data_IF_438725373779
#
_entry.id   IF_438725373779
#
_cell.length_a   1.000
_cell.length_b   1.000
_cell.length_c   1.000
_cell.angle_alpha   90.00
_cell.angle_beta   90.00
_cell.angle_gamma   90.00
#
_symmetry.space_group_name_H-M   'P 1'
#
loop_
_entity.id
_entity.type
_entity.pdbx_description
1 polymer ?
#
# COMPACT_ATOMS: atom_id res chain seq x y z
N UNK A 1 -60.70 6.17 -58.17
CA UNK A 1 -60.09 7.04 -57.47
C UNK A 1 -60.52 6.28 -56.21
N UNK A 2 -61.73 6.35 -55.34
CA UNK A 2 -61.85 5.57 -54.41
C UNK A 2 -61.12 4.50 -53.61
N UNK A 3 -61.12 3.47 -54.61
CA UNK A 3 -59.85 2.51 -54.33
C UNK A 3 -58.36 2.82 -54.03
N UNK A 4 -57.90 3.79 -55.04
CA UNK A 4 -56.53 4.14 -54.51
C UNK A 4 -56.69 4.92 -53.22
N UNK A 5 -57.06 5.79 -52.87
CA UNK A 5 -56.91 6.27 -51.29
C UNK A 5 -56.86 5.90 -50.17
N UNK A 6 -58.17 4.50 -50.32
CA UNK A 6 -57.82 3.41 -49.60
C UNK A 6 -56.37 2.51 -49.18
N UNK A 7 -56.23 2.22 -50.68
CA UNK A 7 -54.86 1.58 -50.37
C UNK A 7 -54.00 2.44 -50.32
N UNK A 8 -53.63 3.80 -50.31
CA UNK A 8 -52.90 4.46 -49.40
C UNK A 8 -53.15 4.70 -48.16
N UNK A 9 -54.12 4.86 -47.82
CA UNK A 9 -54.16 4.82 -46.57
C UNK A 9 -53.61 3.59 -45.83
N UNK A 10 -54.08 2.76 -46.09
CA UNK A 10 -53.40 1.09 -45.54
C UNK A 10 -51.88 0.98 -45.38
N UNK A 11 -50.97 1.01 -46.36
CA UNK A 11 -49.83 1.56 -46.12
C UNK A 11 -49.20 2.33 -44.92
N UNK A 12 -49.79 3.68 -45.04
CA UNK A 12 -49.24 4.61 -44.45
C UNK A 12 -49.58 4.29 -42.96
N UNK A 13 -50.45 3.26 -42.55
CA UNK A 13 -50.75 2.87 -41.04
C UNK A 13 -50.12 1.70 -40.68
N UNK A 14 -49.32 0.76 -41.45
CA UNK A 14 -48.51 -0.17 -41.60
C UNK A 14 -46.85 -0.36 -41.45
N UNK A 15 -46.76 1.26 -41.62
CA UNK A 15 -45.56 2.14 -41.78
C UNK A 15 -44.92 2.35 -40.20
N UNK A 16 -46.35 2.64 -39.47
CA UNK A 16 -46.51 3.28 -38.19
C UNK A 16 -46.11 2.43 -36.92
N UNK A 17 -45.57 1.39 -37.05
CA UNK A 17 -45.67 -0.22 -35.87
C UNK A 17 -44.56 -0.47 -35.79
N UNK A 18 -43.25 -0.15 -36.26
CA UNK A 18 -41.71 -0.46 -36.17
C UNK A 18 -40.85 0.35 -36.11
N UNK A 19 -41.63 1.31 -34.26
CA UNK A 19 -40.27 1.94 -34.24
C UNK A 19 -39.91 0.84 -32.63
N UNK A 20 -38.47 0.51 -32.89
CA UNK A 20 -37.73 -0.50 -31.86
C UNK A 20 -38.13 0.86 -30.57
N UNK A 21 -38.93 0.04 -29.47
CA UNK A 21 -38.79 0.13 -27.91
C UNK A 21 -37.26 0.35 -28.08
N UNK A 22 -36.17 1.07 -27.65
CA UNK A 22 -35.24 1.55 -27.54
C UNK A 22 -35.15 1.17 -26.08
N UNK A 23 -35.51 0.31 -25.31
CA UNK A 23 -34.93 0.10 -24.27
C UNK A 23 -33.33 0.66 -23.69
N UNK A 24 -33.91 1.61 -22.88
CA UNK A 24 -32.76 1.93 -22.64
C UNK A 24 -32.12 1.48 -21.68
N UNK A 25 -30.86 -0.06 -22.25
CA UNK A 25 -30.30 -0.47 -21.23
C UNK A 25 -29.94 0.25 -20.08
N UNK A 26 -30.69 0.23 -18.83
CA UNK A 26 -30.41 1.04 -17.83
C UNK A 26 -28.74 -0.06 -16.83
N UNK A 27 -27.95 0.44 -17.91
CA UNK A 27 -26.40 -0.45 -17.29
C UNK A 27 -26.62 0.56 -15.81
N UNK A 28 -26.47 -0.28 -14.51
CA UNK A 28 -26.12 0.18 -13.68
C UNK A 28 -24.61 1.09 -13.51
N UNK A 29 -24.74 2.23 -13.11
CA UNK A 29 -23.54 3.56 -13.33
C UNK A 29 -22.50 2.64 -12.66
N UNK A 30 -21.61 2.68 -13.13
CA UNK A 30 -20.05 2.32 -12.48
C UNK A 30 -20.07 2.79 -10.85
N UNK A 31 -20.20 2.45 -9.92
CA UNK A 31 -19.93 2.96 -8.61
C UNK A 31 -18.91 2.83 -8.21
N UNK A 32 -17.90 4.15 -7.88
CA UNK A 32 -16.48 4.66 -7.72
C UNK A 32 -16.68 4.82 -5.92
N UNK A 33 -15.38 4.11 -5.74
CA UNK A 33 -14.94 4.68 -4.56
C UNK A 33 -13.61 5.13 -4.38
N UNK A 34 -13.38 5.99 -3.31
CA UNK A 34 -11.85 6.46 -3.22
C UNK A 34 -11.49 6.32 -1.31
N UNK A 35 -10.10 5.33 -1.70
CA UNK A 35 -9.23 5.35 -0.78
C UNK A 35 -8.15 6.09 -0.68
N UNK A 36 -7.88 6.78 0.20
CA UNK A 36 -6.31 7.44 1.03
C UNK A 36 -6.08 6.34 1.64
N UNK A 37 -4.80 5.76 0.84
CA UNK A 37 -4.52 4.43 1.17
C UNK A 37 -3.20 4.75 2.42
N UNK A 38 -2.43 5.87 2.51
CA UNK A 38 -1.49 6.44 3.17
C UNK A 38 -2.03 6.89 4.85
N UNK A 39 -3.04 7.52 4.55
CA UNK A 39 -4.39 7.91 5.70
C UNK A 39 -4.68 6.18 6.53
N UNK A 40 -4.86 4.96 5.94
CA UNK A 40 -4.57 3.99 5.99
C UNK A 40 -3.89 2.65 6.89
N UNK A 41 -2.51 2.71 6.30
CA UNK A 41 -1.55 2.79 7.09
C UNK A 41 -1.67 3.47 8.32
N UNK A 42 -1.45 4.66 8.02
CA UNK A 42 -1.34 4.98 9.72
C UNK A 42 -1.91 4.90 10.65
N UNK A 43 -3.40 4.90 10.65
CA UNK A 43 -4.27 4.22 11.71
C UNK A 43 -4.55 2.51 11.51
N UNK A 44 -3.90 2.10 10.86
CA UNK A 44 -3.88 0.72 11.21
C UNK A 44 -2.83 -0.08 12.22
N UNK A 45 -3.74 -0.12 13.45
CA UNK A 45 -3.10 -0.84 14.86
C UNK A 45 -2.50 -1.68 14.58
N UNK A 46 -2.79 -2.86 13.83
CA UNK A 46 -1.47 -4.59 13.61
C UNK A 46 -0.34 -3.83 12.92
N UNK A 47 -0.38 -2.80 11.80
CA UNK A 47 0.82 -2.46 11.59
C UNK A 47 1.54 -1.33 11.73
N UNK A 48 0.95 -0.75 12.67
CA UNK A 48 1.74 -0.29 14.07
C UNK A 48 2.62 -1.48 14.92
N UNK A 49 1.72 -1.77 15.20
CA UNK A 49 2.44 -3.01 16.22
C UNK A 49 3.51 -3.23 15.38
N UNK A 50 3.57 -4.38 14.44
CA UNK A 50 4.35 -4.53 13.50
C UNK A 50 5.56 -3.84 13.59
N UNK A 51 5.60 -2.65 13.06
CA UNK A 51 6.62 -1.70 12.78
C UNK A 51 7.68 -1.03 14.10
N UNK A 52 6.50 -1.28 15.70
CA UNK A 52 6.84 -0.99 16.73
C UNK A 52 7.95 -1.73 17.09
N UNK A 53 7.74 -3.28 17.08
CA UNK A 53 8.44 -4.47 16.98
C UNK A 53 9.99 -4.14 16.84
N UNK A 54 10.07 -3.81 15.71
CA UNK A 54 10.83 -3.35 14.66
C UNK A 54 12.05 -2.34 15.29
N UNK A 55 11.13 -1.48 16.01
CA UNK A 55 11.81 -0.06 16.05
C UNK A 55 12.50 -0.16 17.57
N UNK A 56 11.85 -1.42 18.17
CA UNK A 56 12.68 -1.66 19.57
C UNK A 56 13.48 -2.35 18.95
N UNK A 57 13.65 -3.38 18.23
CA UNK A 57 14.89 -4.29 17.97
C UNK A 57 16.20 -3.13 17.49
N UNK A 58 16.01 -1.90 16.64
CA UNK A 58 16.80 -1.01 16.29
C UNK A 58 17.51 -0.35 17.65
N UNK A 59 16.41 0.32 18.27
CA UNK A 59 17.14 0.73 19.73
C UNK A 59 18.00 0.29 20.35
N UNK A 60 17.94 -1.43 20.50
CA UNK A 60 18.21 -2.26 20.92
C UNK A 60 20.17 -2.60 19.93
N UNK A 61 19.84 -2.39 18.95
CA UNK A 61 20.99 -2.28 18.15
C UNK A 61 21.87 -0.80 18.46
N UNK A 62 21.28 0.30 18.51
CA UNK A 62 21.89 1.41 19.10
C UNK A 62 22.98 1.45 20.18
N UNK A 63 21.72 0.59 20.95
CA UNK A 63 22.32 0.74 22.43
C UNK A 63 24.08 -0.15 22.39
N UNK A 64 23.67 -1.16 21.43
CA UNK A 64 25.01 -2.49 21.39
C UNK A 64 26.28 -1.76 20.53
N UNK A 65 25.76 -0.82 19.49
CA UNK A 65 26.55 -0.03 18.72
C UNK A 65 27.30 1.04 19.81
N UNK A 66 26.23 1.82 20.57
CA UNK A 66 27.03 2.83 21.24
C UNK A 66 28.25 2.00 22.28
N UNK A 67 27.64 0.73 22.57
CA UNK A 67 28.16 0.30 24.14
C UNK A 67 29.86 -0.53 23.72
N UNK A 68 30.29 -1.18 22.01
CA UNK A 68 31.30 -1.05 21.19
C UNK A 68 31.70 0.00 20.73
N UNK A 69 31.42 1.16 20.89
CA UNK A 69 31.91 2.27 20.29
C UNK A 69 32.99 2.60 21.67
N UNK A 70 32.27 2.41 23.25
CA UNK A 70 33.09 3.00 24.60
C UNK A 70 34.00 2.05 24.36
N UNK A 71 33.77 0.30 23.95
CA UNK A 71 34.82 -0.32 24.38
C UNK A 71 36.25 -0.48 23.34
N UNK A 72 35.79 0.09 22.31
CA UNK A 72 36.85 0.69 21.09
C UNK A 72 37.82 1.65 21.73
N UNK A 73 37.19 2.69 22.19
CA UNK A 73 37.60 4.06 22.61
C UNK A 73 38.29 4.00 24.01
N UNK A 74 38.30 3.00 24.89
CA UNK A 74 39.08 2.41 26.00
C UNK A 74 40.54 1.32 25.13
N UNK A 75 40.17 0.45 24.62
CA UNK A 75 41.40 -0.28 24.21
C UNK A 75 42.04 0.60 23.17
N UNK A 76 41.55 1.88 22.51
CA UNK A 76 42.63 2.76 21.78
C UNK A 76 43.00 3.61 22.86
N UNK A 77 42.58 3.75 24.48
CA UNK A 77 43.29 4.49 24.87
C UNK A 77 44.73 3.55 25.56
N UNK A 78 44.23 2.74 25.44
CA UNK A 78 45.01 0.92 26.56
C UNK A 78 46.02 1.47 25.26
N UNK A 79 46.33 1.34 24.36
CA UNK A 79 47.10 0.52 22.90
C UNK A 79 48.00 2.40 23.24
N UNK A 80 47.97 2.98 23.34
CA UNK A 80 49.02 4.63 23.62
C UNK A 80 49.95 4.10 25.02
N UNK A 81 49.57 3.35 25.95
CA UNK A 81 50.47 3.02 26.68
C UNK A 81 51.44 1.83 26.96
N UNK A 82 51.58 1.25 25.30
CA UNK A 82 52.06 0.17 24.46
C UNK A 82 53.43 0.82 23.11
N UNK A 83 53.94 0.28 23.88
CA UNK A 83 55.49 1.07 22.67
C UNK A 83 55.04 -0.35 21.35
N UNK A 84 55.07 0.85 20.39
CA UNK A 84 54.95 0.41 19.05
C UNK A 84 55.91 -0.45 18.92
N UNK A 85 55.55 -1.82 18.05
CA UNK A 85 56.39 -3.00 17.80
C UNK A 85 56.74 -4.12 18.64
N UNK A 86 56.02 -4.21 19.63
CA UNK A 86 56.19 -5.10 20.94
C UNK A 86 55.11 -5.82 20.68
N UNK A 87 55.14 -7.05 21.33
CA UNK A 87 53.61 -8.11 20.65
C UNK A 87 52.46 -7.58 21.48
N UNK A 88 52.94 -7.18 23.23
CA UNK A 88 51.30 -6.81 23.09
C UNK A 88 50.86 -5.56 22.42
N UNK A 89 51.51 -4.60 21.86
CA UNK A 89 51.05 -3.70 21.09
C UNK A 89 50.10 -4.24 19.65
N UNK A 90 51.02 -5.20 18.79
CA UNK A 90 50.20 -5.56 17.96
C UNK A 90 48.93 -6.59 18.05
N UNK A 91 48.86 -7.20 19.45
CA UNK A 91 48.14 -8.08 19.73
C UNK A 91 46.89 -6.71 20.10
N UNK A 92 46.92 -6.01 20.87
CA UNK A 92 45.85 -4.86 21.52
C UNK A 92 45.70 -4.39 19.91
N UNK A 93 45.90 -3.74 19.30
CA UNK A 93 45.82 -3.60 17.64
C UNK A 93 45.17 -4.44 17.02
N UNK A 94 45.69 -5.70 17.36
CA UNK A 94 44.76 -6.75 16.37
C UNK A 94 43.28 -6.98 17.07
N UNK A 95 42.99 -6.42 18.31
CA UNK A 95 41.87 -6.74 19.06
C UNK A 95 40.64 -5.44 18.66
N UNK A 96 41.20 -4.36 18.24
CA UNK A 96 40.60 -3.23 18.26
C UNK A 96 40.30 -3.37 16.45
N UNK A 97 41.00 -3.76 15.29
CA UNK A 97 40.65 -4.07 14.21
C UNK A 97 39.75 -5.37 13.82
N UNK A 98 39.50 -6.12 14.96
CA UNK A 98 38.56 -7.10 14.89
C UNK A 98 37.38 -6.92 15.37
N UNK A 99 37.47 -5.59 16.94
CA UNK A 99 36.38 -5.50 17.46
C UNK A 99 35.06 -4.73 16.28
N UNK A 100 36.20 -3.71 15.59
CA UNK A 100 35.70 -2.56 14.52
C UNK A 100 35.29 -3.38 13.52
N UNK A 101 35.45 -4.08 13.05
CA UNK A 101 35.38 -5.04 11.76
C UNK A 101 34.07 -6.14 12.16
N UNK A 102 34.05 -6.78 13.27
CA UNK A 102 32.72 -7.75 13.97
C UNK A 102 31.66 -6.49 14.20
N UNK A 103 31.67 -5.65 15.10
CA UNK A 103 30.58 -4.52 14.79
C UNK A 103 30.49 -4.03 13.75
N UNK A 104 31.04 -3.54 12.59
CA UNK A 104 30.86 -3.17 11.31
C UNK A 104 29.34 -3.99 10.64
N UNK A 105 30.41 -5.11 10.33
CA UNK A 105 29.64 -6.88 9.84
C UNK A 105 27.89 -6.85 10.53
N UNK A 106 27.96 -6.85 11.99
CA UNK A 106 26.87 -6.93 12.34
C UNK A 106 25.71 -6.19 12.70
N UNK A 107 26.09 -4.62 12.28
CA UNK A 107 25.29 -3.41 12.32
C UNK A 107 24.51 -3.42 11.02
N UNK A 108 25.90 -4.05 9.66
CA UNK A 108 24.83 -3.88 8.27
C UNK A 108 23.94 -4.96 8.33
N UNK A 109 24.20 -6.10 8.77
CA UNK A 109 23.16 -7.76 8.53
C UNK A 109 22.00 -7.13 9.79
N UNK A 110 22.27 -6.56 10.21
CA UNK A 110 20.79 -5.70 11.39
C UNK A 110 20.22 -5.20 10.64
N UNK A 111 20.48 -4.02 9.66
CA UNK A 111 20.04 -2.80 9.04
C UNK A 111 19.52 -3.47 8.06
N UNK A 112 19.84 -4.77 7.40
CA UNK A 112 19.60 -5.41 5.80
C UNK A 112 17.99 -6.39 6.87
N UNK A 113 18.23 -7.10 8.08
CA UNK A 113 17.23 -7.89 8.48
C UNK A 113 16.38 -6.93 8.45
N UNK A 114 16.55 -5.24 9.56
CA UNK A 114 15.42 -4.64 9.38
C UNK A 114 14.34 -3.95 8.29
N UNK A 115 15.43 -3.72 7.20
CA UNK A 115 14.77 -3.40 6.01
C UNK A 115 14.05 -4.39 5.30
N UNK A 116 14.05 -5.70 5.45
CA UNK A 116 13.17 -6.96 4.79
C UNK A 116 12.12 -6.88 5.81
N UNK A 117 12.51 -6.72 7.12
CA UNK A 117 11.03 -6.84 8.34
C UNK A 117 10.07 -5.80 7.97
N UNK A 118 10.31 -4.46 7.82
CA UNK A 118 9.46 -3.31 6.98
C UNK A 118 8.80 -3.62 6.31
N UNK A 119 9.84 -4.20 5.31
CA UNK A 119 8.96 -4.55 4.10
C UNK A 119 8.17 -5.70 3.77
N UNK A 120 8.52 -6.78 4.84
CA UNK A 120 7.39 -7.90 4.88
C UNK A 120 5.82 -7.27 5.99
N UNK A 121 6.32 -6.34 7.14
CA UNK A 121 5.25 -5.18 7.47
C UNK A 121 4.05 -4.84 6.68
N UNK A 122 4.62 -3.84 5.99
CA UNK A 122 3.88 -3.40 4.95
C UNK A 122 3.60 -4.09 4.04
N UNK A 123 3.98 -4.81 3.38
CA UNK A 123 3.41 -6.63 2.43
C UNK A 123 1.97 -7.01 2.96
N UNK A 124 2.12 -7.11 4.57
CA UNK A 124 1.32 -8.23 4.65
C UNK A 124 0.04 -6.91 5.16
N UNK A 125 0.17 -6.21 5.91
CA UNK A 125 -0.70 -4.69 5.81
C UNK A 125 -1.40 -4.60 4.68
N UNK A 126 -0.81 -4.30 3.79
CA UNK A 126 -1.39 -3.91 2.11
C UNK A 126 -1.92 -5.34 1.90
N UNK A 127 -1.68 -6.72 1.76
CA UNK A 127 -2.99 -7.78 1.94
C UNK A 127 -4.10 -7.55 2.90
N UNK A 128 -3.60 -7.17 4.13
CA UNK A 128 -5.30 -6.95 4.68
C UNK A 128 -5.73 -6.14 4.40
N UNK A 129 -5.32 -4.96 4.08
CA UNK A 129 -6.39 -3.56 3.67
C UNK A 129 -6.87 -4.06 2.04
N UNK A 130 -6.29 -4.32 0.91
CA UNK A 130 -6.66 -4.97 0.26
C UNK A 130 -7.97 -6.30 -0.45
N UNK A 131 -7.64 -7.37 1.09
CA UNK A 131 -9.06 -7.83 1.08
C UNK A 131 -10.40 -6.99 1.70
N UNK A 132 -9.95 -6.35 2.79
CA UNK A 132 -10.96 -5.45 3.41
C UNK A 132 -11.47 -4.81 2.37
N UNK A 133 -10.76 -4.34 1.55
CA UNK A 133 -11.50 -3.20 0.77
C UNK A 133 -12.64 -3.79 -0.39
N UNK A 134 -11.75 -5.08 -0.90
CA UNK A 134 -12.45 -6.22 -1.52
C UNK A 134 -13.63 -6.26 -0.89
N UNK A 135 -14.04 -7.22 0.15
CA UNK A 135 -14.94 -7.63 0.60
C UNK A 135 -16.04 -6.02 1.31
N UNK A 136 -15.64 -5.04 1.49
CA UNK A 136 -16.63 -3.99 1.29
C UNK A 136 -17.26 -3.72 -0.12
N UNK A 137 -16.46 -3.61 -1.03
CA UNK A 137 -16.75 -3.08 -2.25
C UNK A 137 -17.70 -3.81 -2.91
N UNK A 138 -17.46 -5.59 -2.75
CA UNK A 138 -18.55 -6.40 -3.30
C UNK A 138 -20.00 -6.38 -2.25
N UNK A 139 -19.85 -6.03 -1.08
CA UNK A 139 -21.11 -5.51 -0.12
C UNK A 139 -21.30 -4.47 -0.30
N UNK A 140 -21.15 -3.40 -1.12
CA UNK A 140 -21.53 -1.79 -0.99
C UNK A 140 -22.15 -1.95 -2.67
N UNK A 141 -22.01 -3.17 -3.68
CA UNK A 141 -22.08 -2.65 -5.20
C UNK A 141 -21.05 -1.90 -5.83
N UNK A 142 -19.72 -1.68 -4.88
CA UNK A 142 -18.39 -0.49 -5.50
C UNK A 142 -17.64 -1.32 -6.76
N UNK A 143 -17.71 -1.01 -7.73
CA UNK A 143 -17.20 -1.95 -9.35
C UNK A 143 -15.63 -1.18 -9.28
N UNK A 144 -15.34 0.06 -8.57
CA UNK A 144 -13.71 0.31 -8.42
C UNK A 144 -13.34 1.40 -7.54
N UNK A 145 -12.55 0.83 -6.60
CA UNK A 145 -11.62 1.71 -5.90
C UNK A 145 -10.29 1.86 -6.05
N UNK A 146 -10.39 3.38 -5.86
CA UNK A 146 -9.49 3.96 -6.28
C UNK A 146 -8.68 4.46 -5.46
N UNK A 147 -6.72 4.51 -5.66
CA UNK A 147 -6.30 5.08 -4.17
C UNK A 147 -6.13 6.99 -4.69
N UNK A 148 -6.71 7.46 -3.60
CA UNK A 148 -6.29 9.17 -3.60
C UNK A 148 -5.25 9.68 -2.74
N UNK A 149 -4.78 10.87 -2.62
CA UNK A 149 -4.20 11.46 -1.20
C UNK A 149 -4.94 13.00 -1.76
N UNK A 150 -5.25 13.26 -0.08
CA UNK A 150 -5.86 14.03 0.47
C UNK A 150 -5.45 15.43 1.45
N UNK A 151 -4.06 15.10 1.18
CA UNK A 151 -2.88 15.66 2.13
C UNK A 151 -3.12 17.51 1.37
N UNK A 152 -2.82 18.08 2.80
CA UNK A 152 -2.73 19.71 2.50
C UNK A 152 -1.08 19.84 2.09
N UNK A 153 -0.99 20.44 0.99
CA UNK A 153 0.20 20.80 0.09
C UNK A 153 1.26 22.26 1.02
N UNK A 154 2.44 22.39 1.42
CA UNK A 154 2.97 23.15 1.83
C UNK A 154 3.48 23.70 0.52
N UNK A 155 3.18 24.85 0.25
CA UNK A 155 3.48 26.03 -0.88
C UNK A 155 4.29 26.27 -1.06
N UNK A 156 5.43 26.51 0.05
CA UNK A 156 6.49 26.83 -0.38
C UNK A 156 7.86 25.78 -0.35
N UNK A 157 7.05 24.34 -0.52
CA UNK A 157 7.53 23.21 -1.04
C UNK A 157 7.53 22.80 -1.94
N UNK A 158 8.56 23.10 -3.68
CA UNK A 158 7.95 23.14 -4.84
C UNK A 158 7.48 21.57 -4.88
N UNK A 159 8.43 20.76 -4.67
CA UNK A 159 8.08 19.07 -4.94
C UNK A 159 6.89 18.60 -4.50
N UNK A 160 6.14 19.49 -2.95
CA UNK A 160 4.73 18.73 -2.76
C UNK A 160 3.83 19.61 -3.71
N UNK A 161 4.25 20.84 -3.60
CA UNK A 161 3.08 21.49 -5.09
C UNK A 161 3.19 20.64 -6.37
N UNK A 162 4.16 20.51 -6.95
CA UNK A 162 3.90 19.39 -8.29
C UNK A 162 3.62 18.13 -8.14
N UNK A 163 3.49 17.25 -6.68
CA UNK A 163 2.45 16.25 -6.62
C UNK A 163 0.80 16.65 -6.25
N UNK A 164 0.59 17.42 -5.94
CA UNK A 164 -0.62 18.49 -5.53
C UNK A 164 -0.94 18.70 -7.22
N UNK A 165 -0.31 19.17 -7.93
CA UNK A 165 -0.79 19.61 -9.24
C UNK A 165 -0.85 18.37 -9.97
N UNK A 166 -0.28 17.27 -9.98
CA UNK A 166 -0.08 15.69 -10.38
C UNK A 166 -1.19 14.71 -10.17
N UNK A 167 -1.93 15.20 -9.15
CA UNK A 167 -3.09 14.66 -8.29
C UNK A 167 -3.73 13.82 -9.29
N UNK A 168 -4.26 12.28 -9.06
CA UNK A 168 -5.45 11.82 -10.18
C UNK A 168 -6.58 12.28 -10.11
N UNK A 169 -6.93 12.63 -8.55
CA UNK A 169 -8.32 13.28 -8.00
C UNK A 169 -8.58 14.23 -7.47
N UNK A 170 -8.81 15.16 -8.44
CA UNK A 170 -8.88 16.67 -8.38
C UNK A 170 -10.28 16.89 -7.12
N UNK A 171 -11.66 16.73 -7.64
CA UNK A 171 -12.25 16.39 -7.13
C UNK A 171 -13.37 15.45 -6.59
N UNK A 172 -13.70 15.12 -5.22
CA UNK A 172 -14.87 14.05 -4.50
C UNK A 172 -15.60 14.44 -4.32
N UNK A 173 -17.12 13.85 -4.24
CA UNK A 173 -18.04 14.46 -3.58
C UNK A 173 -18.59 12.84 -2.49
N UNK A 174 -18.38 12.73 -1.59
CA UNK A 174 -18.95 11.55 -0.49
C UNK A 174 -18.39 10.55 -1.30
N UNK A 175 -17.00 10.08 -1.66
CA UNK A 175 -16.65 9.33 -2.69
C UNK A 175 -15.81 7.98 -1.78
N UNK A 176 -15.35 8.94 -0.69
CA UNK A 176 -14.66 8.43 0.14
C UNK A 176 -14.71 7.67 1.38
N UNK A 177 -14.16 5.97 1.50
CA UNK A 177 -14.58 5.06 2.47
C UNK A 177 -13.33 4.82 3.21
N UNK A 178 -12.37 5.80 2.98
CA UNK A 178 -11.18 5.42 4.27
C UNK A 178 -11.21 5.13 5.90
N UNK A 179 -12.31 6.25 6.11
CA UNK A 179 -12.71 5.72 7.46
C UNK A 179 -13.46 4.65 8.07
N UNK A 180 -14.12 3.94 6.67
CA UNK A 180 -14.69 2.84 7.02
C UNK A 180 -13.52 1.79 6.83
N UNK A 181 -12.66 1.63 6.02
CA UNK A 181 -11.84 0.37 5.98
C UNK A 181 -10.84 0.78 7.28
N UNK A 182 -10.47 1.71 7.88
CA UNK A 182 -9.40 2.09 9.06
C UNK A 182 -10.84 1.52 9.93
N UNK A 183 -12.04 1.33 10.48
CA UNK A 183 -12.59 0.88 10.85
C UNK A 183 -12.70 -0.15 11.37
N UNK A 184 -12.94 -0.89 9.83
CA UNK A 184 -13.14 -3.16 10.20
C UNK A 184 -11.71 -3.25 10.06
N UNK A 185 -10.58 -2.79 9.45
CA UNK A 185 -9.47 -3.56 10.03
C UNK A 185 -8.98 -3.65 11.50
N UNK A 186 -9.31 -2.29 12.05
CA UNK A 186 -9.06 -2.43 13.25
C UNK A 186 -10.17 -3.10 14.61
N UNK A 187 -11.15 -3.43 13.80
CA UNK A 187 -12.14 -4.08 14.58
C UNK A 187 -11.99 -5.71 14.85
N UNK A 188 -10.21 -6.62 14.42
CA UNK A 188 -10.05 -7.53 14.58
C UNK A 188 -11.10 -8.21 13.81
N UNK A 189 -11.67 -7.71 12.77
CA UNK A 189 -12.09 -8.67 11.05
C UNK A 189 -11.30 -9.22 10.80
N UNK A 190 -11.07 -10.62 11.17
CA UNK A 190 -9.90 -11.43 9.93
C UNK A 190 -10.78 -11.17 8.63
N UNK A 191 -9.69 -11.03 7.67
CA UNK A 191 -9.83 -10.94 6.24
C UNK A 191 -10.17 -12.58 6.02
N UNK A 192 -11.41 -12.20 5.22
CA UNK A 192 -11.75 -13.73 4.82
C UNK A 192 -11.26 -14.61 4.03
N UNK A 193 -10.74 -15.83 4.10
CA UNK A 193 -9.85 -15.92 3.21
C UNK A 193 -10.82 -15.63 2.32
N UNK A 194 -9.87 -15.57 1.05
CA UNK A 194 -9.92 -15.15 -0.76
C UNK A 194 -10.37 -16.45 -0.95
N UNK A 195 -11.96 -16.71 -0.90
CA UNK A 195 -12.32 -18.20 -1.67
C UNK A 195 -12.08 -18.13 -2.95
N UNK A 196 -11.20 -19.00 -4.10
CA UNK A 196 -11.06 -18.92 -5.15
C UNK A 196 -12.16 -18.77 -5.65
N UNK A 197 -11.97 -17.77 -6.55
CA UNK A 197 -12.91 -16.57 -7.45
C UNK A 197 -13.18 -18.39 -8.31
N UNK A 198 -14.64 -18.41 -8.14
CA UNK A 198 -15.60 -18.92 -9.20
C UNK A 198 -15.31 -18.97 -10.42
N UNK A 199 -14.99 -20.12 -11.26
CA UNK A 199 -14.41 -19.53 -12.16
C UNK A 199 -14.93 -19.60 -13.36
N UNK A 200 -14.34 -18.54 -13.79
CA UNK A 200 -14.76 -17.74 -15.02
C UNK A 200 -15.20 -18.65 -15.89
N UNK A 201 -16.27 -18.96 -16.70
CA UNK A 201 -16.98 -20.25 -17.46
C UNK A 201 -15.97 -19.94 -19.06
N UNK A 202 -15.34 -21.41 -19.29
CA UNK A 202 -14.59 -21.06 -20.74
C UNK A 202 -15.58 -20.19 -21.82
N UNK A 203 -14.98 -18.88 -22.50
CA UNK A 203 -15.15 -18.43 -23.21
C UNK A 203 -15.54 -19.45 -24.05
N UNK A 204 -17.14 -19.55 -24.92
CA UNK A 204 -17.14 -20.43 -26.12
C UNK A 204 -16.67 -20.59 -27.50
N UNK A 205 -15.86 -21.53 -28.04
CA UNK A 205 -15.09 -20.92 -29.19
C UNK A 205 -16.10 -20.45 -30.60
N UNK A 206 -16.24 -19.54 -31.44
CA UNK A 206 -16.26 -19.34 -32.41
C UNK A 206 -16.09 -20.16 -33.07
N UNK A 207 -17.93 -20.62 -33.77
CA UNK A 207 -17.85 -21.71 -34.61
C UNK A 207 -17.30 -20.47 -36.03
#
# INVERSE_FOLDING_TARGET
MRNLFLLVTFIVTLFAVSLPNAVAQNRPGTTIALLDIEEVFQNYARYKSMLEDVRVDEKALETMVRGKAKELNSLQTELRDYKPGTADYAQLEGKIAKLKADTTVETDLKRKEFIIRRSKASHAAYLDITRTVARFAETNGINLVMAYDKRDVDPSNPNQVLTEINRRVIYQRSLNITKYIIEQLNAGVPPAEIGTRPGIPPRPSPR
#
